data_IF_837661606012
#
_entry.id   IF_837661606012
#
_cell.length_a   1.000
_cell.length_b   1.000
_cell.length_c   1.000
_cell.angle_alpha   90.00
_cell.angle_beta   90.00
_cell.angle_gamma   90.00
#
_symmetry.space_group_name_H-M   'P 1'
#
loop_
_entity.id
_entity.type
_entity.pdbx_description
1 polymer ?
#
# COMPACT_ATOMS: atom_id res chain seq x y z
N UNK A 1 -12.44 -13.24 8.60
CA UNK A 1 -12.12 -13.86 7.49
C UNK A 1 -10.69 -14.51 7.95
N UNK A 2 -10.75 -15.45 7.67
CA UNK A 2 -9.78 -16.59 8.40
C UNK A 2 -8.31 -16.75 7.16
N UNK A 3 -7.73 -16.01 8.16
CA UNK A 3 -5.67 -16.04 7.44
C UNK A 3 -5.56 -17.73 7.29
N UNK A 4 -5.20 -18.32 6.07
CA UNK A 4 -4.65 -19.07 5.91
C UNK A 4 -2.96 -19.56 6.86
N UNK A 5 -2.45 -18.69 6.83
CA UNK A 5 -1.48 -18.70 7.39
C UNK A 5 -1.38 -19.08 8.95
N UNK A 6 -2.33 -18.48 9.39
CA UNK A 6 -3.04 -17.60 11.29
C UNK A 6 -3.43 -18.88 11.14
N UNK A 7 -4.26 -19.94 10.40
CA UNK A 7 -4.87 -21.39 10.79
C UNK A 7 -4.06 -22.71 11.03
N UNK A 8 -2.73 -22.58 9.81
CA UNK A 8 -1.84 -23.40 9.66
C UNK A 8 -0.83 -23.53 10.36
N UNK A 9 -0.41 -22.08 10.89
CA UNK A 9 1.46 -21.78 11.31
C UNK A 9 1.25 -20.38 12.23
N UNK A 10 0.15 -20.54 12.87
CA UNK A 10 0.12 -19.34 13.75
C UNK A 10 1.17 -18.79 14.40
N UNK A 11 2.22 -18.91 14.31
CA UNK A 11 3.33 -18.32 14.92
C UNK A 11 4.25 -17.49 13.86
N UNK A 12 3.86 -17.92 13.03
CA UNK A 12 4.57 -16.74 11.59
C UNK A 12 3.85 -15.94 11.32
N UNK A 13 1.97 -16.16 11.76
CA UNK A 13 1.23 -15.06 11.55
C UNK A 13 1.41 -14.00 12.32
N UNK A 14 1.48 -14.50 13.94
CA UNK A 14 1.21 -13.50 14.65
C UNK A 14 2.98 -12.99 14.71
N UNK A 15 4.32 -13.31 14.61
CA UNK A 15 5.55 -12.63 14.35
C UNK A 15 5.10 -11.68 13.41
N UNK A 16 4.30 -11.75 12.19
CA UNK A 16 4.02 -10.72 11.07
C UNK A 16 3.20 -9.63 11.85
N UNK A 17 2.62 -9.93 12.57
CA UNK A 17 1.85 -8.99 13.24
C UNK A 17 2.71 -7.54 14.33
N UNK A 18 3.14 -9.01 14.65
CA UNK A 18 4.10 -7.98 16.07
C UNK A 18 4.92 -6.92 15.06
N UNK A 19 5.80 -7.23 13.81
CA UNK A 19 6.86 -6.58 13.11
C UNK A 19 5.70 -5.50 12.78
N UNK A 20 4.45 -5.55 12.69
CA UNK A 20 3.59 -4.23 12.01
C UNK A 20 3.74 -3.53 13.01
N UNK A 21 2.88 -3.83 14.52
CA UNK A 21 2.80 -3.11 15.31
C UNK A 21 4.13 -2.57 15.98
N UNK A 22 5.22 -2.91 15.82
CA UNK A 22 6.84 -2.53 15.85
C UNK A 22 6.73 -1.15 15.31
N UNK A 23 6.87 -2.12 13.87
CA UNK A 23 6.60 -0.46 12.68
C UNK A 23 6.16 0.79 13.21
N UNK A 24 4.31 0.40 13.56
CA UNK A 24 4.17 1.88 13.88
C UNK A 24 4.14 2.45 15.35
N UNK A 25 4.84 1.74 16.34
CA UNK A 25 5.03 2.51 17.20
C UNK A 25 6.56 3.24 17.18
N UNK A 26 7.62 2.31 16.72
CA UNK A 26 9.13 2.90 16.29
C UNK A 26 9.18 4.02 15.18
N UNK A 27 7.57 4.07 14.46
CA UNK A 27 8.26 5.37 13.22
C UNK A 27 8.75 6.45 12.91
N UNK A 28 9.65 6.72 12.50
CA UNK A 28 10.25 8.10 12.94
C UNK A 28 10.11 9.09 11.92
N UNK A 29 8.88 8.73 11.38
CA UNK A 29 8.31 9.48 9.85
C UNK A 29 6.88 9.55 10.30
N UNK A 30 6.00 10.47 9.44
CA UNK A 30 4.77 10.85 9.33
C UNK A 30 3.91 10.11 9.05
N UNK A 31 3.09 9.59 8.98
CA UNK A 31 2.07 8.65 8.14
C UNK A 31 1.98 8.66 6.72
N UNK A 32 1.97 10.44 6.48
CA UNK A 32 1.91 10.47 5.08
C UNK A 32 2.79 10.18 4.25
N UNK A 33 4.17 10.25 4.72
CA UNK A 33 5.42 9.67 4.09
C UNK A 33 5.79 8.11 4.57
N UNK A 34 5.26 7.68 5.37
CA UNK A 34 4.93 6.01 5.29
C UNK A 34 4.25 5.57 4.51
N UNK A 35 3.00 6.08 3.74
CA UNK A 35 2.19 5.60 2.80
C UNK A 35 2.66 5.69 1.59
N UNK A 36 3.61 6.62 0.97
CA UNK A 36 4.15 7.51 -0.20
C UNK A 36 5.29 6.08 -0.28
N UNK A 37 5.77 5.72 0.42
CA UNK A 37 7.65 5.00 1.05
C UNK A 37 6.38 3.52 0.35
N UNK A 38 5.78 2.85 0.91
CA UNK A 38 5.05 1.55 1.35
C UNK A 38 4.25 1.66 -0.26
N UNK A 39 3.67 2.94 -1.24
CA UNK A 39 2.83 2.63 -1.71
C UNK A 39 4.21 2.70 -3.68
N UNK A 40 5.09 3.14 -3.30
CA UNK A 40 6.30 2.84 -4.00
C UNK A 40 6.84 1.89 -4.41
N UNK A 41 7.03 1.10 -2.74
CA UNK A 41 7.52 -0.43 -2.57
C UNK A 41 6.44 -1.79 -3.08
N UNK A 42 5.30 -1.37 -2.99
CA UNK A 42 4.22 -2.17 -3.61
C UNK A 42 4.16 -2.04 -5.02
N UNK A 43 4.54 -0.43 -5.55
CA UNK A 43 4.33 -0.96 -6.66
C UNK A 43 5.82 -1.59 -7.69
N UNK A 44 6.88 -1.39 -7.07
CA UNK A 44 8.27 -2.52 -6.80
C UNK A 44 8.10 -3.67 -6.97
N UNK A 45 7.02 -3.95 -5.88
CA UNK A 45 6.80 -5.47 -5.21
C UNK A 45 5.98 -6.01 -6.16
N UNK A 46 4.94 -5.34 -7.33
CA UNK A 46 4.07 -5.74 -8.19
C UNK A 46 2.69 -6.40 -7.01
N UNK A 47 2.74 -6.03 -6.20
CA UNK A 47 1.67 -6.70 -5.22
C UNK A 47 0.54 -5.36 -5.43
N UNK A 48 -0.58 -5.80 -6.19
CA UNK A 48 -2.26 -5.08 -6.31
C UNK A 48 -2.74 -4.90 -5.06
N UNK A 49 -2.92 -5.90 -4.14
CA UNK A 49 -4.07 -5.24 -3.24
C UNK A 49 -2.85 -4.60 -2.21
N UNK A 50 -1.72 -4.32 -2.05
CA UNK A 50 -0.53 -3.22 -0.88
C UNK A 50 -0.54 -1.50 -1.80
N UNK A 51 -0.79 -2.05 -2.97
CA UNK A 51 -0.70 -0.43 -4.43
C UNK A 51 -1.85 0.02 -4.00
N UNK A 52 -3.24 -0.75 -3.99
CA UNK A 52 -4.37 -0.38 -3.47
C UNK A 52 -4.48 0.12 -2.08
N UNK A 53 -3.86 -1.08 -1.20
CA UNK A 53 -3.87 -0.11 0.31
C UNK A 53 -3.07 1.09 0.08
N UNK A 54 -1.92 1.13 0.13
CA UNK A 54 -1.36 2.67 0.60
C UNK A 54 -0.98 3.69 -0.66
N UNK A 55 -2.34 3.37 -1.58
CA UNK A 55 -2.67 4.50 -2.31
C UNK A 55 -4.13 4.92 -1.37
N UNK A 56 -4.81 4.25 -0.84
CA UNK A 56 -5.73 4.89 -0.55
C UNK A 56 -5.24 5.00 1.25
N UNK A 57 -4.28 4.39 2.01
CA UNK A 57 -3.79 5.01 3.11
C UNK A 57 -3.16 6.27 3.30
N UNK A 58 -2.48 6.66 1.79
CA UNK A 58 -2.01 7.96 1.59
C UNK A 58 -3.23 8.90 1.46
N UNK A 59 -4.41 9.10 0.58
CA UNK A 59 -5.46 10.01 0.56
C UNK A 59 -5.75 10.39 2.36
N UNK A 60 -6.46 9.16 3.16
CA UNK A 60 -6.89 8.56 4.08
C UNK A 60 -5.83 9.79 4.87
N UNK A 61 -4.67 10.10 5.07
CA UNK A 61 -3.61 11.35 5.76
C UNK A 61 -3.89 12.45 5.13
N UNK A 62 -4.75 12.92 4.40
CA UNK A 62 -4.84 14.58 3.37
C UNK A 62 -3.49 14.08 2.60
N UNK A 63 -2.92 13.02 2.04
CA UNK A 63 -2.17 13.21 0.35
C UNK A 63 -3.23 13.57 -0.69
N UNK A 64 -2.91 14.49 -1.74
CA UNK A 64 -3.53 14.79 -2.95
C UNK A 64 -3.46 13.81 -3.78
N UNK A 65 -4.12 13.46 -4.29
CA UNK A 65 -4.25 12.32 -6.21
C UNK A 65 -2.66 12.61 -6.86
N UNK A 66 -2.84 14.38 -7.09
CA UNK A 66 -1.61 15.08 -7.41
C UNK A 66 0.11 14.19 -6.74
N UNK A 67 -0.18 14.50 -5.38
CA UNK A 67 1.03 13.96 -4.54
C UNK A 67 1.50 12.23 -4.97
N UNK A 68 0.47 11.95 -5.14
CA UNK A 68 0.37 10.28 -5.39
C UNK A 68 0.87 10.07 -7.06
N UNK A 69 0.41 10.67 -7.99
CA UNK A 69 0.43 10.38 -9.34
C UNK A 69 2.32 11.24 -9.22
N UNK A 70 2.68 11.92 -8.77
CA UNK A 70 4.25 12.07 -8.22
C UNK A 70 5.18 11.11 -7.85
N UNK A 71 4.55 10.26 -7.06
CA UNK A 71 5.77 9.04 -6.39
C UNK A 71 5.11 8.28 -7.51
N UNK A 72 4.58 7.76 -8.42
CA UNK A 72 4.17 6.86 -9.71
C UNK A 72 4.79 7.35 -10.69
N UNK A 73 5.24 8.46 -10.94
CA UNK A 73 6.22 9.39 -11.79
C UNK A 73 7.54 8.94 -11.44
N UNK A 74 7.96 8.88 -10.49
CA UNK A 74 9.10 8.91 -9.78
C UNK A 74 9.35 7.61 -9.53
N UNK A 75 8.65 6.32 -9.91
CA UNK A 75 8.97 4.69 -8.99
C UNK A 75 9.02 4.49 -10.90
N UNK A 76 8.23 5.07 -12.26
CA UNK A 76 8.72 4.61 -13.22
C UNK A 76 9.53 5.37 -14.07
N UNK A 77 10.10 6.73 -13.23
CA UNK A 77 11.30 7.41 -13.84
C UNK A 77 12.58 6.18 -13.23
N UNK A 78 12.47 5.63 -12.53
CA UNK A 78 13.43 4.56 -11.91
C UNK A 78 13.58 3.19 -12.14
N UNK A 79 12.52 3.16 -12.75
CA UNK A 79 12.33 1.68 -13.68
C UNK A 79 12.29 1.21 -14.70
N UNK A 80 12.43 2.51 -15.65
CA UNK A 80 12.28 2.92 -17.23
C UNK A 80 11.49 2.55 -17.65
N UNK A 81 9.88 3.27 -17.29
CA UNK A 81 8.63 2.93 -17.16
C UNK A 81 8.26 1.26 -17.48
N UNK A 82 8.86 0.44 -16.58
CA UNK A 82 8.52 -1.08 -16.66
C UNK A 82 7.09 -1.16 -15.75
N UNK A 83 6.88 -0.24 -14.94
CA UNK A 83 5.69 -0.58 -13.99
C UNK A 83 4.73 0.15 -14.60
N UNK A 84 4.37 1.24 -15.61
CA UNK A 84 3.29 2.07 -16.09
C UNK A 84 2.35 1.33 -16.55
N UNK A 85 2.13 0.46 -17.67
CA UNK A 85 0.97 -0.21 -17.84
C UNK A 85 0.48 -0.38 -17.20
N UNK A 86 1.14 -1.38 -15.83
CA UNK A 86 0.70 -2.61 -15.01
C UNK A 86 -0.09 -1.75 -13.65
N UNK A 87 0.54 -0.22 -13.54
CA UNK A 87 0.08 0.50 -12.33
C UNK A 87 -1.72 0.99 -12.95
N UNK A 88 -1.66 1.39 -13.90
CA UNK A 88 -2.32 1.65 -14.39
C UNK A 88 -3.61 0.97 -14.51
N UNK A 89 -3.68 -0.69 -14.58
CA UNK A 89 -4.54 -1.11 -14.51
C UNK A 89 -5.23 -1.57 -13.59
N UNK A 90 -3.88 -1.78 -12.37
CA UNK A 90 -4.24 -2.03 -11.07
C UNK A 90 -5.05 -0.65 -10.55
N UNK A 91 -4.75 0.41 -10.92
CA UNK A 91 -5.44 1.54 -10.27
C UNK A 91 -6.39 2.13 -11.50
N UNK A 92 -7.20 1.68 -12.46
CA UNK A 92 -7.99 1.87 -13.45
C UNK A 92 -9.36 2.43 -12.42
N UNK A 93 -9.75 2.28 -11.32
CA UNK A 93 -10.81 2.56 -10.73
C UNK A 93 -10.81 3.60 -9.72
N UNK A 94 -9.24 4.13 -9.57
CA UNK A 94 -9.18 5.22 -8.51
C UNK A 94 -9.98 5.88 -8.45
N UNK A 95 -10.70 6.69 -9.31
CA UNK A 95 -12.51 7.32 -8.73
C UNK A 95 -13.33 6.44 -7.81
N UNK A 96 -13.14 5.26 -8.29
CA UNK A 96 -14.50 4.64 -7.22
C UNK A 96 -13.51 3.80 -5.72
N UNK A 97 -12.01 4.09 -6.17
CA UNK A 97 -11.29 3.62 -4.51
C UNK A 97 -11.68 4.95 -3.52
N UNK A 98 -11.65 5.91 -4.28
CA UNK A 98 -11.49 7.36 -3.58
C UNK A 98 -12.75 7.57 -2.92
N UNK A 99 -13.97 6.62 -3.51
CA UNK A 99 -15.09 6.76 -2.64
C UNK A 99 -15.62 6.07 -1.37
N UNK A 100 -14.97 4.52 -2.15
CA UNK A 100 -15.88 3.60 -1.06
C UNK A 100 -14.59 3.52 0.26
N UNK A 101 -15.43 3.22 1.02
CA UNK A 101 -14.27 2.80 2.48
C UNK A 101 -13.59 1.35 2.50
N UNK A 102 -12.80 0.90 1.41
CA UNK A 102 -11.96 -0.12 1.17
C UNK A 102 -11.62 -0.48 2.82
N UNK A 103 -11.75 -1.32 3.65
CA UNK A 103 -10.81 -2.48 4.47
C UNK A 103 -10.55 -3.45 3.65
N UNK A 104 -9.23 -3.20 3.77
CA UNK A 104 -8.55 -4.27 2.76
C UNK A 104 -8.18 -5.47 3.81
N UNK A 105 -8.31 -5.71 5.02
CA UNK A 105 -8.88 -7.05 5.70
C UNK A 105 -9.68 -6.46 6.43
N UNK A 106 -11.03 -7.47 6.67
CA UNK A 106 -12.06 -7.58 7.76
C UNK A 106 -11.09 -8.37 8.78
N UNK A 107 -11.16 -7.78 9.87
CA UNK A 107 -10.41 -8.35 11.22
C UNK A 107 -11.39 -9.93 11.56
#
# INVERSE_FOLDING_TARGET
MTRLLAEWFPEFAKELDNIDELYKKKRLIDEKTYQFISFALAIKGRSAPCVRKHFKGALETGATVKELAYIMALVFRESAGNDDCWVHDVLNDYKELMKTNVQCCKK
#
